data_IF_127943519927
#
_entry.id   IF_127943519927
#
_cell.length_a   1.000
_cell.length_b   1.000
_cell.length_c   1.000
_cell.angle_alpha   90.00
_cell.angle_beta   90.00
_cell.angle_gamma   90.00
#
_symmetry.space_group_name_H-M   'P 1'
#
loop_
_entity.id
_entity.type
_entity.pdbx_description
1 polymer ?
#
# COMPACT_ATOMS: atom_id res chain seq x y z
N UNK A 1 -11.99 -9.81 -11.22
CA UNK A 1 -11.23 -10.71 -10.02
C UNK A 1 -11.44 -10.94 -9.16
N UNK A 2 -11.70 -10.20 -8.32
CA UNK A 2 -11.77 -10.34 -6.77
C UNK A 2 -13.71 -10.92 -6.86
N UNK A 3 -14.87 -10.37 -7.72
CA UNK A 3 -15.72 -10.97 -8.06
C UNK A 3 -16.22 -12.44 -8.59
N UNK A 4 -15.24 -12.75 -9.15
CA UNK A 4 -15.47 -14.33 -10.05
C UNK A 4 -14.61 -15.09 -9.13
N UNK A 5 -13.96 -15.04 -8.02
CA UNK A 5 -13.24 -15.72 -7.41
C UNK A 5 -13.76 -15.86 -5.40
N UNK A 6 -13.92 -17.27 -4.68
CA UNK A 6 -14.48 -17.19 -3.88
C UNK A 6 -13.34 -17.57 -2.60
N UNK A 7 -12.47 -18.06 -3.01
CA UNK A 7 -11.31 -18.49 -1.54
C UNK A 7 -10.26 -17.49 -2.13
N UNK A 8 -9.94 -17.16 -3.11
CA UNK A 8 -8.55 -16.30 -3.06
C UNK A 8 -7.94 -15.23 -1.98
N UNK A 9 -7.05 -14.72 -1.59
CA UNK A 9 -7.24 -13.70 -0.87
C UNK A 9 -6.15 -12.49 -1.41
N UNK A 10 -6.47 -11.39 -1.54
CA UNK A 10 -6.25 -10.22 -2.08
C UNK A 10 -4.98 -9.22 -1.75
N UNK A 11 -3.74 -9.37 -1.50
CA UNK A 11 -3.26 -8.12 -0.86
C UNK A 11 -2.79 -7.52 -1.95
N UNK A 12 -3.48 -6.07 -1.96
CA UNK A 12 -3.46 -4.92 -2.71
C UNK A 12 -2.04 -4.51 -2.65
N UNK A 13 -1.32 -4.21 -3.25
CA UNK A 13 0.52 -3.88 -3.43
C UNK A 13 0.43 -2.88 -2.26
N UNK A 14 2.27 -2.97 -1.62
CA UNK A 14 2.34 -2.59 -0.81
C UNK A 14 1.99 -1.13 -0.45
N UNK A 15 1.45 -0.32 -0.10
CA UNK A 15 0.98 1.03 0.65
C UNK A 15 1.98 1.42 0.55
N UNK A 16 2.58 2.68 0.21
CA UNK A 16 4.00 3.43 0.20
C UNK A 16 3.24 4.65 0.36
N UNK A 17 3.25 4.96 2.38
CA UNK A 17 2.48 6.51 2.81
C UNK A 17 2.75 7.24 2.12
N UNK A 18 4.00 7.82 1.66
CA UNK A 18 4.26 9.49 0.88
C UNK A 18 3.39 9.25 0.03
N UNK A 19 3.56 8.39 -0.84
CA UNK A 19 3.22 8.11 -2.31
C UNK A 19 1.28 8.35 -2.65
N UNK A 20 0.23 8.04 -1.36
CA UNK A 20 -0.81 8.30 -1.11
C UNK A 20 -1.54 8.11 0.30
N UNK A 21 -2.31 9.52 0.24
CA UNK A 21 -2.96 9.34 1.16
C UNK A 21 -3.83 8.11 1.90
N UNK A 22 -3.59 8.24 3.38
CA UNK A 22 -3.79 7.03 3.71
C UNK A 22 -5.78 7.05 3.90
N UNK A 23 -5.93 8.30 4.13
CA UNK A 23 -7.67 7.90 3.89
C UNK A 23 -8.16 7.73 2.33
N UNK A 24 -7.35 7.79 1.42
CA UNK A 24 -8.17 7.64 0.05
C UNK A 24 -7.52 6.31 -0.20
N UNK A 25 -6.84 5.66 0.80
CA UNK A 25 -5.92 4.29 0.56
C UNK A 25 -7.25 3.64 1.29
N UNK A 26 -7.47 4.31 2.86
CA UNK A 26 -8.68 3.22 3.33
C UNK A 26 -9.76 3.23 3.00
N UNK A 27 -10.51 4.27 2.68
CA UNK A 27 -12.02 4.55 1.33
C UNK A 27 -11.78 3.52 0.22
N UNK A 28 -10.43 3.10 -0.42
CA UNK A 28 -10.49 1.86 -1.89
C UNK A 28 -10.28 0.29 -0.88
N UNK A 29 -9.42 0.16 0.19
CA UNK A 29 -9.33 -0.79 0.76
C UNK A 29 -11.03 -1.15 0.88
N UNK A 30 -11.83 -0.81 1.79
CA UNK A 30 -13.00 -0.80 2.60
C UNK A 30 -14.05 -1.41 1.49
N UNK A 31 -13.65 -0.37 0.28
CA UNK A 31 -14.76 -0.66 -0.84
C UNK A 31 -14.23 -2.35 -1.39
N UNK A 32 -13.13 -2.67 -1.75
CA UNK A 32 -12.14 -4.02 -1.79
C UNK A 32 -12.54 -5.04 -0.98
N UNK A 33 -12.75 -4.66 0.62
CA UNK A 33 -13.23 -5.66 1.47
C UNK A 33 -14.63 -5.79 1.70
N UNK A 34 -15.30 -4.82 1.15
CA UNK A 34 -17.06 -5.17 0.80
C UNK A 34 -17.03 -6.08 -0.20
N UNK A 35 -16.01 -5.69 -1.67
CA UNK A 35 -17.12 -6.50 -2.41
C UNK A 35 -15.84 -7.84 -2.60
N UNK A 36 -14.92 -8.04 -1.72
CA UNK A 36 -14.68 -9.68 -1.93
C UNK A 36 -14.79 -10.41 -0.56
N UNK A 37 -15.74 -10.05 0.22
CA UNK A 37 -15.89 -10.74 1.56
C UNK A 37 -14.69 -10.67 2.54
N UNK A 38 -14.29 -9.73 2.91
CA UNK A 38 -13.31 -9.20 3.31
C UNK A 38 -11.71 -10.23 3.14
N UNK A 39 -11.62 -10.73 1.99
CA UNK A 39 -10.40 -10.89 1.77
C UNK A 39 -9.09 -10.20 1.55
N UNK A 40 -9.29 -8.90 1.45
CA UNK A 40 -8.36 -7.79 1.43
C UNK A 40 -7.78 -7.87 2.52
N UNK A 41 -6.01 -7.91 2.18
CA UNK A 41 -4.41 -7.79 2.82
C UNK A 41 -3.84 -6.86 2.46
N UNK A 42 -4.08 -5.28 3.58
CA UNK A 42 -2.68 -3.95 3.14
C UNK A 42 -1.62 -4.34 3.85
N UNK A 43 -0.73 -4.53 2.68
CA UNK A 43 1.10 -4.32 3.45
C UNK A 43 1.03 -2.74 3.65
N UNK A 44 1.96 -2.42 4.58
CA UNK A 44 2.76 -1.39 4.37
C UNK A 44 4.28 -1.71 4.39
N UNK A 45 4.81 -0.48 3.07
CA UNK A 45 6.09 -0.62 3.06
C UNK A 45 6.76 0.98 3.25
N UNK A 46 7.77 1.37 3.14
CA UNK A 46 7.93 2.64 3.46
C UNK A 46 8.90 2.83 2.03
N UNK A 47 8.76 2.59 0.72
CA UNK A 47 9.55 2.70 -0.39
C UNK A 47 10.79 2.02 -0.21
N UNK A 48 11.53 2.21 -1.31
CA UNK A 48 13.21 1.59 -1.07
C UNK A 48 13.92 2.49 -2.38
N UNK A 49 13.34 3.13 -3.14
CA UNK A 49 13.19 3.97 -3.85
C UNK A 49 13.60 5.54 -3.73
N UNK A 50 14.56 6.18 -4.36
CA UNK A 50 15.06 7.27 -3.75
C UNK A 50 14.41 8.17 -4.74
N UNK A 51 14.65 7.89 -5.78
CA UNK A 51 14.26 8.89 -7.41
C UNK A 51 12.48 8.88 -7.37
N UNK A 52 11.86 7.98 -6.65
CA UNK A 52 10.07 7.49 -6.26
C UNK A 52 9.93 8.91 -5.37
N UNK A 53 10.97 8.97 -4.05
CA UNK A 53 10.61 10.07 -3.32
C UNK A 53 11.24 11.58 -3.71
N UNK A 54 11.81 12.07 -4.30
CA UNK A 54 12.29 12.85 -5.19
C UNK A 54 10.98 13.15 -6.32
N UNK A 55 10.52 12.54 -7.16
CA UNK A 55 9.50 12.65 -7.74
C UNK A 55 8.26 13.22 -7.51
N UNK A 56 7.74 13.00 -6.06
CA UNK A 56 6.76 13.29 -5.39
C UNK A 56 7.16 14.83 -4.41
N UNK A 57 8.14 14.46 -4.26
CA UNK A 57 8.67 16.17 -3.41
C UNK A 57 8.88 15.43 -2.17
N UNK A 58 9.07 14.27 -1.41
CA UNK A 58 9.12 13.88 0.26
C UNK A 58 10.30 13.48 0.42
N UNK A 59 10.87 13.79 1.77
CA UNK A 59 12.22 13.07 1.97
C UNK A 59 12.26 12.03 2.33
N UNK A 60 13.62 11.65 1.65
CA UNK A 60 13.83 10.16 1.85
C UNK A 60 14.66 9.44 2.83
N UNK A 61 14.97 10.54 3.85
CA UNK A 61 15.74 10.20 4.82
C UNK A 61 15.07 9.35 6.01
N UNK A 62 13.88 9.80 5.82
CA UNK A 62 12.99 9.44 7.08
C UNK A 62 12.09 8.25 6.91
N UNK A 63 12.50 7.72 5.45
CA UNK A 63 11.23 6.50 5.16
C UNK A 63 12.98 5.55 4.80
N UNK A 64 13.83 5.66 4.72
CA UNK A 64 14.72 4.18 4.42
C UNK A 64 14.93 3.83 5.18
N UNK A 65 14.44 2.20 5.79
CA UNK A 65 14.88 1.52 6.16
C UNK A 65 16.01 1.21 6.99
N UNK A 66 16.96 1.56 8.19
CA UNK A 66 17.69 1.84 8.56
C UNK A 66 18.68 0.09 8.36
N UNK A 67 19.82 0.16 7.94
CA UNK A 67 20.39 -0.43 7.33
C UNK A 67 21.56 -0.81 8.53
N UNK A 68 20.45 -1.68 9.54
CA UNK A 68 21.62 -2.02 10.62
C UNK A 68 22.60 -3.22 10.08
N UNK A 69 23.33 -2.43 10.36
CA UNK A 69 25.21 -3.04 9.89
C UNK A 69 24.97 -4.29 10.99
#
# INVERSE_FOLDING_TARGET
MAAHTTRLRFPPGRLHPPMRDPFTVAKAVRTCARLSGCRVRLGIGLGWMADEFELLGHPFEGYAPRATR
#
